data_IF_850374613606
#
_entry.id   IF_850374613606
#
_cell.length_a   1.000
_cell.length_b   1.000
_cell.length_c   1.000
_cell.angle_alpha   90.00
_cell.angle_beta   90.00
_cell.angle_gamma   90.00
#
_symmetry.space_group_name_H-M   'P 1'
#
loop_
_entity.id
_entity.type
_entity.pdbx_description
1 polymer ?
#
# COMPACT_ATOMS: atom_id res chain seq x y z
N UNK A 1 -5.46 2.10 11.25
CA UNK A 1 -6.39 2.88 10.71
C UNK A 1 -5.74 4.07 9.44
N UNK A 2 -7.01 3.45 8.16
CA UNK A 2 -6.72 4.19 7.49
C UNK A 2 -6.67 5.74 7.57
N UNK A 3 -5.15 6.46 6.99
CA UNK A 3 -5.29 7.97 7.19
C UNK A 3 -4.85 8.63 5.14
N UNK A 4 -4.71 9.88 5.84
CA UNK A 4 -4.77 10.45 4.38
C UNK A 4 -3.38 10.45 4.08
N UNK A 5 -2.14 10.28 4.95
CA UNK A 5 -0.86 9.87 4.56
C UNK A 5 -0.47 8.88 3.59
N UNK A 6 -1.61 7.81 3.65
CA UNK A 6 -1.62 6.77 2.64
C UNK A 6 -2.14 7.21 1.30
N UNK A 7 -3.42 7.87 1.23
CA UNK A 7 -3.70 8.05 -0.27
C UNK A 7 -3.24 9.66 -0.85
N UNK A 8 -2.80 10.18 -0.03
CA UNK A 8 -2.72 11.70 -0.09
C UNK A 8 -1.30 12.13 -0.13
N UNK A 9 0.15 10.83 -0.31
CA UNK A 9 1.26 11.56 0.07
C UNK A 9 1.92 12.15 0.00
N UNK A 10 2.79 13.59 0.03
CA UNK A 10 3.16 14.63 -0.38
C UNK A 10 4.48 14.12 -0.84
N UNK A 11 5.52 13.11 0.05
CA UNK A 11 6.52 12.26 -0.20
C UNK A 11 6.28 10.99 0.07
N UNK A 12 6.99 10.17 -0.80
CA UNK A 12 7.41 9.03 -0.91
C UNK A 12 8.50 8.51 -0.34
N UNK A 13 9.20 7.41 0.23
CA UNK A 13 10.41 6.70 0.10
C UNK A 13 10.40 5.27 0.03
N UNK A 14 10.96 4.95 -1.13
CA UNK A 14 11.12 3.56 -1.20
C UNK A 14 12.51 2.84 -0.39
N UNK A 15 11.94 2.05 0.35
CA UNK A 15 12.81 1.31 0.98
C UNK A 15 13.52 0.12 -0.06
N UNK A 16 14.94 -0.31 -0.13
CA UNK A 16 15.00 -1.16 -1.34
C UNK A 16 15.02 -0.98 -2.63
N UNK A 17 15.23 0.26 -3.09
CA UNK A 17 14.78 0.97 -4.13
C UNK A 17 15.53 0.10 -5.45
N UNK A 18 15.78 0.34 -6.56
CA UNK A 18 17.13 -0.51 -7.35
C UNK A 18 16.73 0.43 -8.85
N UNK A 19 17.82 -0.04 -9.36
CA UNK A 19 17.85 0.56 -11.03
C UNK A 19 17.82 -0.62 -11.52
N UNK A 20 17.78 -1.82 -11.12
CA UNK A 20 17.19 -2.88 -12.00
C UNK A 20 15.48 -3.00 -11.58
N UNK A 21 14.64 -3.12 -13.04
CA UNK A 21 13.26 -2.72 -12.90
C UNK A 21 12.87 -3.97 -13.08
N UNK A 22 13.40 -5.42 -12.64
CA UNK A 22 12.79 -6.33 -12.69
C UNK A 22 12.86 -6.83 -11.30
N UNK A 23 12.89 -6.10 -10.16
CA UNK A 23 13.21 -5.84 -8.48
C UNK A 23 11.88 -5.46 -8.63
N UNK A 24 10.99 -5.80 -7.42
CA UNK A 24 9.76 -5.23 -6.52
C UNK A 24 10.41 -3.41 -6.62
N UNK A 25 11.14 -3.19 -5.82
CA UNK A 25 11.95 -1.65 -5.64
C UNK A 25 12.17 -1.45 -6.56
N UNK A 26 12.81 -1.73 -7.86
CA UNK A 26 12.44 -0.93 -9.20
C UNK A 26 11.44 -0.60 -9.77
N UNK A 27 10.89 -1.62 -10.23
CA UNK A 27 9.26 -1.34 -10.65
C UNK A 27 8.38 -0.57 -9.93
N UNK A 28 8.46 -0.59 -8.33
CA UNK A 28 7.80 0.71 -8.04
C UNK A 28 8.39 2.12 -8.00
N UNK A 29 9.25 2.40 -8.20
CA UNK A 29 10.37 3.91 -8.99
C UNK A 29 9.87 3.79 -9.79
N UNK A 30 10.02 2.46 -10.73
CA UNK A 30 9.31 3.10 -12.60
C UNK A 30 8.11 3.71 -12.35
N UNK A 31 6.91 2.64 -11.77
CA UNK A 31 5.43 2.97 -11.87
C UNK A 31 5.37 4.19 -10.90
N UNK A 32 6.06 4.82 -10.30
CA UNK A 32 5.61 5.97 -9.21
C UNK A 32 5.95 7.19 -10.28
N UNK A 33 7.20 6.64 -11.26
CA UNK A 33 8.00 8.14 -12.18
C UNK A 33 7.00 8.28 -13.43
N UNK A 34 6.60 7.08 -13.92
CA UNK A 34 5.73 6.66 -14.72
C UNK A 34 4.65 7.59 -15.17
N UNK A 35 3.88 7.30 -13.80
CA UNK A 35 2.77 8.19 -13.34
C UNK A 35 2.94 8.96 -12.47
N UNK A 36 3.48 9.98 -12.84
CA UNK A 36 4.08 10.94 -12.75
C UNK A 36 3.78 11.44 -11.24
N UNK A 37 3.86 11.10 -10.64
CA UNK A 37 3.56 11.06 -9.24
C UNK A 37 4.40 12.71 -8.56
N UNK A 38 3.37 13.52 -7.73
CA UNK A 38 3.52 15.18 -8.21
C UNK A 38 4.24 15.41 -6.48
N UNK A 39 4.45 14.55 -5.77
CA UNK A 39 4.86 15.24 -4.50
C UNK A 39 6.73 14.76 -4.69
N UNK A 40 7.45 14.34 -3.93
CA UNK A 40 8.82 14.05 -3.68
C UNK A 40 8.96 12.71 -3.70
N UNK A 41 10.07 12.22 -4.27
CA UNK A 41 10.06 10.63 -4.35
C UNK A 41 12.07 10.86 -3.65
N UNK A 42 12.12 9.93 -2.69
CA UNK A 42 13.45 9.44 -1.92
C UNK A 42 13.65 7.68 -2.15
N UNK A 43 14.59 7.33 -2.99
CA UNK A 43 15.02 6.01 -2.63
C UNK A 43 16.34 5.51 -1.46
N UNK A 44 15.81 4.75 -1.43
CA UNK A 44 16.97 4.16 0.31
C UNK A 44 17.62 2.23 -0.52
N UNK A 45 18.69 3.03 -1.06
CA UNK A 45 19.66 1.65 -1.49
C UNK A 45 21.36 1.90 -1.07
N UNK A 46 21.73 1.12 -0.40
CA UNK A 46 23.13 0.91 0.41
C UNK A 46 24.31 0.91 -1.08
N UNK A 47 23.85 1.00 -2.00
CA UNK A 47 24.68 0.57 -3.13
C UNK A 47 24.50 1.54 -4.35
N UNK A 48 24.02 2.39 -4.24
CA UNK A 48 23.34 3.37 -5.41
C UNK A 48 23.07 4.84 -4.89
N UNK A 49 23.62 5.75 -5.22
CA UNK A 49 23.87 7.04 -5.08
C UNK A 49 22.80 7.65 -5.95
N UNK A 50 22.12 6.85 -7.11
CA UNK A 50 20.96 7.66 -7.87
C UNK A 50 20.07 6.12 -8.13
N UNK A 51 18.63 6.11 -8.01
CA UNK A 51 18.11 5.16 -8.55
C UNK A 51 17.05 5.29 -9.48
N UNK A 52 16.96 5.31 -11.09
CA UNK A 52 16.33 5.85 -11.65
C UNK A 52 16.38 7.41 -12.20
N UNK A 53 17.19 7.61 -11.78
CA UNK A 53 17.75 9.41 -11.60
C UNK A 53 16.59 10.05 -10.34
N UNK A 54 16.36 9.19 -9.60
CA UNK A 54 16.26 9.83 -8.12
C UNK A 54 17.01 9.62 -6.98
N UNK A 55 17.82 11.16 -6.50
CA UNK A 55 18.50 11.19 -5.22
C UNK A 55 18.26 9.85 -4.39
N UNK A 56 19.63 8.63 -3.90
CA UNK A 56 19.31 7.48 -2.99
C UNK A 56 19.91 7.94 -2.05
N UNK A 57 19.79 7.43 -0.65
CA UNK A 57 20.33 7.37 0.34
C UNK A 57 20.90 6.04 0.90
N UNK A 58 22.01 6.09 1.30
CA UNK A 58 22.59 5.05 2.13
C UNK A 58 21.77 4.10 3.20
N UNK A 59 21.24 5.10 4.31
CA UNK A 59 20.03 4.10 5.10
C UNK A 59 18.90 5.12 5.70
N UNK A 60 17.63 4.27 5.73
CA UNK A 60 16.42 5.62 6.45
C UNK A 60 16.98 6.39 7.20
N UNK A 61 17.82 6.53 8.07
CA UNK A 61 18.28 7.33 8.78
C UNK A 61 18.67 9.16 8.65
N UNK A 62 19.21 8.51 7.11
CA UNK A 62 19.43 10.25 6.21
C UNK A 62 18.37 10.73 5.32
N UNK A 63 16.74 10.16 5.88
CA UNK A 63 16.30 10.24 4.76
C UNK A 63 15.42 12.13 5.64
N UNK A 64 14.50 12.74 4.93
CA UNK A 64 13.91 13.48 5.51
C UNK A 64 12.95 13.14 5.95
N UNK A 65 11.90 13.93 6.83
CA UNK A 65 10.63 13.38 7.13
C UNK A 65 9.63 13.17 5.45
N UNK A 66 9.27 11.98 5.56
CA UNK A 66 8.60 11.46 4.30
C UNK A 66 6.80 10.66 5.08
N UNK A 67 5.93 10.85 4.07
CA UNK A 67 4.70 10.77 4.57
C UNK A 67 4.17 9.14 4.55
N UNK A 68 4.88 8.72 3.00
CA UNK A 68 4.46 7.32 3.20
C UNK A 68 6.22 6.67 2.90
N UNK A 69 6.31 5.70 3.44
CA UNK A 69 7.29 4.77 3.09
C UNK A 69 7.16 3.18 2.63
N UNK A 70 7.49 2.87 1.68
CA UNK A 70 7.37 1.63 0.87
C UNK A 70 8.55 0.48 1.15
N UNK A 71 8.36 -0.56 1.22
CA UNK A 71 9.50 -1.26 2.20
C UNK A 71 9.17 -2.50 1.19
N UNK A 72 10.47 -2.95 0.23
CA UNK A 72 10.51 -3.58 -0.78
C UNK A 72 12.06 -4.28 -0.22
N UNK A 73 11.95 -4.76 0.90
CA UNK A 73 13.60 -5.40 1.60
C UNK A 73 12.86 -6.40 2.07
N UNK A 74 13.97 -7.59 2.61
CA UNK A 74 13.58 -8.35 2.98
C UNK A 74 13.46 -8.27 4.64
N UNK A 75 11.97 -9.20 4.96
CA UNK A 75 10.87 -9.36 6.42
C UNK A 75 12.17 -8.98 7.49
N UNK A 76 13.60 -9.29 7.49
CA UNK A 76 13.89 -9.12 8.84
C UNK A 76 14.56 -7.69 9.17
N UNK A 77 14.53 -6.90 7.54
CA UNK A 77 15.04 -5.57 7.84
C UNK A 77 14.04 -4.44 7.71
N UNK A 78 12.61 -5.25 7.99
CA UNK A 78 11.28 -3.81 8.00
C UNK A 78 11.28 -3.32 9.07
N UNK A 79 11.41 -4.08 10.42
CA UNK A 79 11.00 -3.67 12.06
C UNK A 79 11.74 -2.83 11.90
N UNK A 80 13.46 -2.75 11.81
CA UNK A 80 14.55 -1.95 12.53
C UNK A 80 14.28 -0.46 11.74
N UNK A 81 13.46 -0.49 10.09
CA UNK A 81 13.47 0.43 8.93
C UNK A 81 12.35 1.38 10.08
N UNK A 82 11.04 0.67 9.71
CA UNK A 82 9.78 0.62 10.57
C UNK A 82 10.24 1.76 11.50
N UNK A 83 10.41 0.74 12.54
CA UNK A 83 10.53 1.79 14.41
C UNK A 83 11.48 3.21 13.90
N UNK A 84 12.51 3.45 13.17
CA UNK A 84 13.50 4.80 13.12
C UNK A 84 12.10 5.77 12.20
N UNK A 85 11.62 5.09 10.98
CA UNK A 85 10.62 5.78 10.21
C UNK A 85 9.72 6.61 10.94
N UNK A 86 9.25 5.59 12.14
CA UNK A 86 7.87 6.12 13.01
C UNK A 86 8.33 7.02 14.18
N UNK A 87 9.03 6.59 15.25
CA UNK A 87 10.06 6.88 16.17
C UNK A 87 10.62 8.35 15.99
N UNK A 88 11.40 8.67 14.77
CA UNK A 88 12.49 9.79 14.98
C UNK A 88 12.04 10.61 13.35
N UNK A 89 11.21 10.06 12.37
CA UNK A 89 11.04 10.51 10.74
C UNK A 89 9.64 11.22 11.19
N UNK A 90 8.28 10.82 12.20
CA UNK A 90 7.19 10.48 12.06
C UNK A 90 6.65 10.32 10.77
N UNK A 91 6.64 9.40 10.18
CA UNK A 91 6.13 8.90 9.19
C UNK A 91 4.69 8.02 9.62
N UNK A 92 3.31 8.60 8.86
CA UNK A 92 2.23 8.11 9.00
C UNK A 92 1.81 7.19 8.47
N UNK A 93 2.51 6.59 7.28
CA UNK A 93 1.88 5.52 6.45
C UNK A 93 2.95 4.50 6.15
N UNK A 94 2.33 3.12 5.84
CA UNK A 94 3.48 2.05 5.56
C UNK A 94 3.25 1.49 4.42
N UNK A 95 3.74 0.52 3.53
CA UNK A 95 2.96 -0.81 2.70
C UNK A 95 4.70 -1.19 2.91
N UNK A 96 4.03 -2.48 3.24
CA UNK A 96 5.34 -4.07 2.99
C UNK A 96 4.84 -4.68 2.10
N UNK A 97 5.75 -4.66 0.70
CA UNK A 97 5.40 -5.43 -0.37
C UNK A 97 6.03 -7.17 -0.24
N UNK A 98 7.20 -7.22 0.75
CA UNK A 98 7.93 -8.23 1.08
C UNK A 98 7.43 -9.47 1.45
N UNK A 99 6.93 -10.62 1.16
CA UNK A 99 6.78 -11.60 2.19
C UNK A 99 7.98 -12.03 3.01
N UNK A 100 7.78 -13.19 3.96
CA UNK A 100 8.59 -13.34 5.45
C UNK A 100 8.24 -13.20 6.41
N UNK A 101 6.81 -12.71 6.60
CA UNK A 101 5.94 -12.70 7.81
C UNK A 101 4.99 -14.34 8.22
N UNK A 102 3.84 -13.83 8.35
CA UNK A 102 2.76 -14.54 8.79
C UNK A 102 2.31 -15.85 8.27
N UNK A 103 2.70 -15.80 6.47
CA UNK A 103 2.79 -16.90 5.94
C UNK A 103 3.87 -18.10 6.28
N UNK A 104 5.15 -17.71 6.93
CA UNK A 104 5.94 -18.28 7.30
C UNK A 104 6.07 -18.56 8.58
N UNK A 105 4.77 -18.77 9.44
CA UNK A 105 4.41 -19.28 10.97
C UNK A 105 4.81 -18.12 12.16
N UNK A 106 5.41 -19.15 12.91
CA UNK A 106 5.22 -18.02 14.37
C UNK A 106 5.98 -17.10 14.56
N UNK A 107 7.52 -17.05 14.08
CA UNK A 107 8.62 -16.06 14.10
C UNK A 107 7.96 -14.88 13.04
N UNK A 108 7.90 -15.30 11.65
CA UNK A 108 6.80 -14.60 11.28
C UNK A 108 5.74 -13.69 11.23
N UNK A 109 4.42 -14.20 12.54
CA UNK A 109 3.60 -13.82 13.24
C UNK A 109 3.73 -12.24 13.95
N UNK A 110 5.19 -13.04 14.87
CA UNK A 110 5.97 -12.79 16.08
C UNK A 110 6.34 -10.95 15.58
N UNK A 111 6.64 -10.96 14.50
CA UNK A 111 7.66 -10.13 13.61
C UNK A 111 6.25 -8.55 13.14
N UNK A 112 5.18 -9.49 12.83
CA UNK A 112 4.25 -8.71 12.42
C UNK A 112 3.72 -7.99 13.74
N UNK A 113 3.36 -8.60 14.56
CA UNK A 113 2.84 -8.40 16.07
C UNK A 113 3.82 -7.07 16.19
N UNK A 114 5.02 -7.00 16.38
CA UNK A 114 5.76 -6.05 16.43
C UNK A 114 5.53 -5.17 15.79
N UNK A 115 5.28 -5.15 14.66
CA UNK A 115 5.27 -4.15 13.58
C UNK A 115 4.56 -3.33 13.74
N UNK A 116 3.21 -4.17 13.84
CA UNK A 116 1.75 -3.61 14.47
C UNK A 116 1.48 -2.45 15.33
N UNK A 117 2.60 -3.18 17.01
CA UNK A 117 2.69 -2.47 17.85
C UNK A 117 3.26 -1.12 17.80
N UNK A 118 4.08 -0.93 17.20
CA UNK A 118 5.15 0.40 16.62
C UNK A 118 4.10 1.32 15.79
N UNK A 119 3.56 0.55 14.68
CA UNK A 119 2.57 1.74 14.11
C UNK A 119 1.75 1.97 14.48
N UNK A 120 0.59 1.41 15.57
CA UNK A 120 -0.21 1.56 16.35
C UNK A 120 -0.10 3.09 17.25
N UNK A 121 1.02 2.65 17.96
CA UNK A 121 2.00 3.22 18.93
C UNK A 121 1.89 4.86 18.53
N UNK A 122 2.94 5.03 16.80
CA UNK A 122 2.73 6.07 16.20
C UNK A 122 1.42 6.51 15.53
N UNK A 123 0.10 6.20 15.86
CA UNK A 123 -0.71 6.34 14.92
C UNK A 123 -0.72 6.29 13.43
N UNK A 124 0.15 5.31 13.16
CA UNK A 124 0.45 5.17 11.47
C UNK A 124 -0.27 3.94 11.19
N UNK A 125 -0.83 4.28 9.66
CA UNK A 125 -0.64 3.49 8.78
C UNK A 125 0.00 2.13 8.40
N UNK A 126 -0.83 0.70 8.11
CA UNK A 126 0.31 -0.18 7.73
C UNK A 126 -0.83 -0.84 6.90
N UNK A 127 -0.51 -1.11 5.47
CA UNK A 127 -0.72 -1.93 4.39
C UNK A 127 0.01 -3.42 3.78
N UNK A 128 -0.16 -4.31 4.41
CA UNK A 128 0.78 -5.32 3.74
C UNK A 128 0.85 -6.31 5.94
N UNK A 129 2.13 -6.83 5.37
CA UNK A 129 2.74 -7.47 4.65
C UNK A 129 2.18 -8.21 3.31
N UNK A 130 3.05 -8.12 2.85
CA UNK A 130 2.38 -9.63 1.22
C UNK A 130 2.13 -9.03 0.12
N UNK A 131 2.13 -8.02 -0.15
CA UNK A 131 0.78 -7.41 -0.62
C UNK A 131 1.41 -6.78 -1.89
N UNK A 132 0.66 -6.09 -3.11
CA UNK A 132 1.03 -5.37 -4.12
C UNK A 132 1.63 -4.25 -3.75
N UNK A 133 0.55 -3.92 -3.37
CA UNK A 133 0.94 -2.42 -2.64
C UNK A 133 -0.55 -1.86 -3.14
N UNK A 134 -0.37 -0.32 -3.29
CA UNK A 134 -2.02 0.75 -3.59
C UNK A 134 -1.75 1.62 -4.55
N UNK A 135 -2.65 1.66 -5.13
CA UNK A 135 -3.37 2.75 -6.56
C UNK A 135 -4.70 3.34 -6.24
N UNK A 136 -4.25 4.81 -6.37
CA UNK A 136 -4.80 5.85 -6.14
C UNK A 136 -4.94 6.91 -6.97
N UNK A 137 -5.48 7.80 -7.40
CA UNK A 137 -5.10 8.69 -8.76
C UNK A 137 -3.80 9.88 -7.56
N UNK A 138 -3.80 9.61 -7.09
CA UNK A 138 -2.81 10.53 -6.34
C UNK A 138 -1.09 9.67 -6.93
N UNK A 139 -1.22 8.43 -6.25
CA UNK A 139 0.10 7.27 -6.41
C UNK A 139 -0.33 6.22 -7.00
N UNK A 140 0.97 5.56 -7.55
CA UNK A 140 0.87 3.80 -8.21
C UNK A 140 1.93 3.34 -7.33
N UNK A 141 1.96 2.91 -6.16
CA UNK A 141 2.95 2.28 -5.02
C UNK A 141 2.63 1.01 -5.24
N UNK A 142 2.98 0.63 -6.58
CA UNK A 142 2.85 -1.39 -7.15
C UNK A 142 3.93 -1.77 -7.50
N UNK A 143 4.21 -2.77 -7.33
CA UNK A 143 5.39 -3.52 -8.27
C UNK A 143 4.74 -4.25 -9.43
N UNK A 144 3.48 -4.43 -9.46
CA UNK A 144 2.46 -5.08 -10.46
C UNK A 144 2.46 -3.89 -11.78
N UNK A 145 2.76 -4.85 -13.10
CA UNK A 145 2.29 -4.40 -14.01
C UNK A 145 1.14 -5.42 -14.95
N UNK A 146 -0.07 -4.84 -15.44
CA UNK A 146 -0.36 -3.17 -15.79
C UNK A 146 -0.67 -3.04 -15.09
N UNK A 147 -1.01 -1.42 -14.79
CA UNK A 147 -1.23 0.08 -14.21
C UNK A 147 -2.44 0.01 -14.95
N UNK A 148 -3.53 -0.33 -14.26
CA UNK A 148 -4.54 0.26 -15.18
C UNK A 148 -5.07 2.06 -15.23
N UNK A 149 -5.58 2.64 -16.03
CA UNK A 149 -6.38 4.02 -15.82
C UNK A 149 -6.85 4.06 -15.37
N UNK A 150 -6.80 4.68 -14.52
CA UNK A 150 -7.30 4.69 -12.58
C UNK A 150 -8.09 6.06 -13.46
N UNK A 151 -10.16 5.73 -13.15
CA UNK A 151 -10.65 6.78 -13.87
C UNK A 151 -11.89 6.76 -12.52
N UNK A 152 -12.54 8.54 -12.38
CA UNK A 152 -13.14 8.47 -10.82
C UNK A 152 -14.94 7.82 -11.34
N UNK A 153 -15.30 7.16 -12.56
CA UNK A 153 -16.22 6.57 -12.50
C UNK A 153 -15.54 4.61 -12.44
N UNK A 154 -14.63 4.37 -12.16
CA UNK A 154 -14.24 3.08 -12.37
C UNK A 154 -14.64 2.58 -10.92
N UNK A 155 -14.36 0.98 -9.91
CA UNK A 155 -14.47 0.79 -9.29
C UNK A 155 -13.56 0.51 -7.63
N UNK A 156 -13.92 1.00 -7.09
CA UNK A 156 -13.04 0.51 -6.04
C UNK A 156 -12.92 -0.70 -5.09
N UNK A 157 -10.90 -1.42 -5.89
CA UNK A 157 -11.15 -2.80 -5.94
C UNK A 157 -9.94 -2.83 -4.49
N UNK A 158 -10.27 -3.64 -3.49
CA UNK A 158 -9.71 -4.21 -2.37
C UNK A 158 -9.67 -6.14 -2.44
N UNK A 159 -8.50 -6.39 -2.22
CA UNK A 159 -7.91 -7.29 -2.20
C UNK A 159 -7.10 -7.77 -1.18
N UNK A 160 -7.21 -9.03 -0.76
CA UNK A 160 -6.47 -10.17 0.38
C UNK A 160 -5.45 -10.92 -0.63
N UNK A 161 -5.62 -10.89 -1.78
CA UNK A 161 -4.44 -11.54 -2.71
C UNK A 161 -3.67 -10.72 -3.48
N UNK A 162 -2.68 -9.92 -3.27
CA UNK A 162 -1.66 -9.95 -4.60
C UNK A 162 -1.91 -10.61 -6.12
N UNK A 163 -2.01 -11.99 -5.91
CA UNK A 163 -1.76 -12.37 -7.19
C UNK A 163 -3.17 -12.52 -7.36
N UNK A 164 -4.62 -12.68 -6.92
CA UNK A 164 -5.47 -12.43 -7.57
C UNK A 164 -6.17 -11.16 -8.21
N UNK A 165 -5.29 -9.99 -7.44
CA UNK A 165 -5.57 -8.65 -7.62
C UNK A 165 -4.81 -8.35 -8.89
N UNK A 166 -3.80 -8.90 -9.33
CA UNK A 166 -3.51 -8.99 -10.87
C UNK A 166 -4.36 -9.35 -11.72
N UNK A 167 -4.45 -10.74 -11.62
CA UNK A 167 -5.54 -11.63 -12.35
C UNK A 167 -6.59 -10.91 -12.53
N UNK A 168 -7.36 -10.33 -11.84
CA UNK A 168 -8.38 -9.58 -11.91
C UNK A 168 -8.27 -7.87 -12.93
N UNK A 169 -7.30 -7.70 -12.51
CA UNK A 169 -6.49 -6.56 -13.49
C UNK A 169 -6.78 -6.65 -14.48
N UNK A 170 -5.69 -8.01 -15.16
CA UNK A 170 -5.21 -8.37 -16.65
C UNK A 170 -6.63 -8.90 -17.42
N UNK A 171 -7.26 -9.62 -16.35
CA UNK A 171 -8.42 -10.46 -16.76
C UNK A 171 -9.45 -9.34 -17.41
N UNK A 172 -9.86 -7.83 -16.53
CA UNK A 172 -10.70 -6.98 -16.54
C UNK A 172 -10.09 -6.02 -17.45
N UNK A 173 -9.55 -5.56 -17.49
CA UNK A 173 -8.75 -4.36 -18.03
C UNK A 173 -9.60 -4.80 -19.42
N UNK A 174 -9.34 -6.10 -20.24
CA UNK A 174 -9.93 -6.09 -21.81
C UNK A 174 -11.05 -6.15 -21.77
N UNK A 175 -11.88 -6.49 -21.13
CA UNK A 175 -13.35 -6.53 -20.85
C UNK A 175 -14.25 -4.92 -20.74
N UNK A 176 -13.26 -4.02 -20.28
CA UNK A 176 -14.31 -3.00 -20.19
C UNK A 176 -13.89 -2.42 -18.64
N UNK A 177 -13.67 -3.55 -17.52
CA UNK A 177 -13.51 -3.00 -16.09
C UNK A 177 -12.49 -2.11 -15.88
N UNK A 178 -13.24 -0.98 -15.54
CA UNK A 178 -12.65 0.68 -14.82
C UNK A 178 -12.00 0.60 -13.47
N UNK A 179 -11.05 1.18 -12.90
CA UNK A 179 -10.78 1.27 -11.23
C UNK A 179 -10.62 2.54 -11.12
N UNK A 180 -11.23 2.95 -10.01
CA UNK A 180 -11.03 4.28 -9.51
C UNK A 180 -9.67 4.27 -8.51
N UNK A 181 -9.40 3.07 -7.47
CA UNK A 181 -8.78 2.57 -6.54
C UNK A 181 -8.65 1.14 -6.56
N UNK A 182 -7.17 0.92 -6.30
CA UNK A 182 -6.92 -0.82 -5.71
C UNK A 182 -6.13 -0.83 -4.83
N UNK A 183 -6.52 -1.57 -3.63
CA UNK A 183 -6.18 -1.92 -2.47
C UNK A 183 -5.94 -3.29 -2.37
N UNK A 184 -4.18 -3.43 -2.26
CA UNK A 184 -4.01 -4.84 -1.65
C UNK A 184 -3.70 -5.00 -0.31
N UNK A 185 -4.52 -5.48 0.20
CA UNK A 185 -3.78 -5.66 1.53
C UNK A 185 -3.02 -6.88 2.04
N UNK A 186 -2.85 -7.52 1.70
CA UNK A 186 -2.12 -8.67 1.87
C UNK A 186 -2.69 -9.69 2.79
N UNK A 187 -1.34 -10.15 3.70
CA UNK A 187 -1.46 -10.67 5.28
C UNK A 187 -2.62 -10.02 5.94
N UNK A 188 -2.84 -8.97 5.89
CA UNK A 188 -3.60 -7.82 6.35
C UNK A 188 -3.39 -7.79 7.86
N UNK A 189 -2.11 -7.60 8.11
CA UNK A 189 -1.42 -7.40 9.60
C UNK A 189 -1.74 -6.65 10.77
N UNK A 190 -2.42 -5.06 10.12
CA UNK A 190 -3.16 -4.05 10.20
C UNK A 190 -4.44 -3.38 9.75
N UNK A 191 -4.36 -3.28 8.68
CA UNK A 191 -5.07 -2.94 8.13
C UNK A 191 -6.09 -4.28 7.20
N UNK A 192 -7.21 -4.66 7.54
CA UNK A 192 -7.82 -6.12 6.70
C UNK A 192 -8.25 -4.80 5.34
N UNK A 193 -9.26 -6.21 4.61
CA UNK A 193 -10.86 -5.65 3.61
C UNK A 193 -11.15 -4.34 4.34
N UNK A 194 -11.75 -5.15 5.64
CA UNK A 194 -13.13 -4.36 6.33
C UNK A 194 -12.77 -2.86 6.71
N UNK A 195 -11.21 -2.34 7.28
CA UNK A 195 -10.89 -1.17 7.36
C UNK A 195 -11.00 -0.42 6.56
N UNK A 196 -10.51 -0.88 4.75
CA UNK A 196 -10.47 0.06 3.89
C UNK A 196 -11.95 0.31 3.23
N UNK A 197 -12.68 -0.90 3.17
CA UNK A 197 -14.31 -0.47 3.43
C UNK A 197 -14.67 0.62 4.19
N UNK A 198 -14.21 0.02 5.16
CA UNK A 198 -14.84 1.35 6.63
C UNK A 198 -14.40 3.04 5.86
N UNK A 199 -13.48 3.05 5.70
CA UNK A 199 -12.97 4.62 5.35
C UNK A 199 -13.25 4.74 3.70
N UNK A 200 -13.68 3.89 3.01
CA UNK A 200 -14.37 4.22 1.93
C UNK A 200 -16.09 4.28 2.12
N UNK A 201 -16.55 4.24 3.37
CA UNK A 201 -18.14 4.33 3.75
C UNK A 201 -18.01 5.73 4.66
N UNK A 202 -16.70 5.99 5.72
CA UNK A 202 -17.01 7.06 6.04
C UNK A 202 -16.58 8.36 5.51
N UNK A 203 -15.76 8.34 4.53
CA UNK A 203 -15.34 9.07 3.73
C UNK A 203 -16.67 9.42 2.44
N UNK A 204 -17.04 8.46 2.18
CA UNK A 204 -18.07 8.45 0.58
C UNK A 204 -19.24 9.93 0.81
N UNK A 205 -18.87 10.29 -0.62
CA UNK A 205 -19.22 11.75 -1.34
C UNK A 205 -20.56 11.16 -2.38
N UNK A 206 -21.35 11.60 -2.14
CA UNK A 206 -22.68 11.36 -3.63
C UNK A 206 -22.73 11.80 -4.41
N UNK A 207 -22.81 11.05 -5.50
CA UNK A 207 -21.81 11.63 -7.03
C UNK A 207 -20.33 12.04 -7.44
N UNK A 208 -19.31 11.72 -6.13
CA UNK A 208 -18.28 11.65 -6.33
C UNK A 208 -17.60 10.33 -6.73
N UNK A 209 -18.17 9.77 -5.03
CA UNK A 209 -17.11 8.28 -4.95
C UNK A 209 -17.42 7.32 -5.95
N UNK A 210 -16.78 6.53 -6.23
CA UNK A 210 -16.82 5.06 -6.96
C UNK A 210 -18.70 4.43 -6.20
N UNK A 211 -19.00 4.11 -6.58
CA UNK A 211 -20.47 3.05 -7.10
C UNK A 211 -20.24 1.95 -6.70
N UNK A 212 -19.29 1.38 -7.07
CA UNK A 212 -18.77 -0.01 -6.94
C UNK A 212 -17.89 -0.34 -6.08
N UNK A 213 -17.31 -1.38 -5.43
CA UNK A 213 -16.83 -1.57 -4.64
C UNK A 213 -16.79 -3.24 -4.67
N UNK A 214 -15.51 -3.57 -5.79
CA UNK A 214 -15.13 -5.26 -5.57
C UNK A 214 -14.41 -5.65 -4.67
N UNK A 215 -14.69 -6.60 -3.94
CA UNK A 215 -14.11 -7.31 -2.79
C UNK A 215 -13.85 -8.72 -3.34
N UNK A 216 -12.15 -8.84 -2.95
CA UNK A 216 -11.51 -10.33 -2.57
C UNK A 216 -10.84 -10.45 -1.76
N UNK A 217 -12.04 -11.29 -0.21
CA UNK A 217 -11.62 -11.41 0.70
C UNK A 217 -10.48 -13.00 0.94
N UNK A 218 -9.87 -13.13 1.71
CA UNK A 218 -9.38 -14.04 2.29
C UNK A 218 -9.20 -14.30 3.31
N UNK A 219 -9.51 -13.42 4.26
CA UNK A 219 -9.40 -13.34 5.67
C UNK A 219 -9.96 -12.17 6.23
N UNK A 220 -11.05 -12.35 7.41
CA UNK A 220 -12.02 -10.66 7.81
C UNK A 220 -11.44 -11.22 9.17
N UNK A 221 -10.51 -10.17 9.80
CA UNK A 221 -10.72 -10.09 11.69
C UNK A 221 -11.72 -9.53 11.75
N UNK A 222 -12.58 -8.44 11.36
CA UNK A 222 -13.80 -7.77 12.15
C UNK A 222 -15.03 -8.15 11.05
N UNK A 223 -15.56 -8.90 11.09
CA UNK A 223 -16.66 -9.69 10.23
C UNK A 223 -18.05 -8.41 10.26
N UNK A 224 -18.12 -8.18 11.78
CA UNK A 224 -19.67 -7.26 12.25
C UNK A 224 -19.40 -5.66 11.58
N UNK A 225 -17.55 -5.30 11.58
CA UNK A 225 -17.56 -4.21 10.62
C UNK A 225 -17.42 -4.27 9.70
N UNK A 226 -16.85 -5.32 8.69
CA UNK A 226 -17.65 -5.36 7.51
C UNK A 226 -18.90 -5.20 6.85
N UNK A 227 -19.94 -6.01 7.50
CA UNK A 227 -21.39 -5.90 7.51
C UNK A 227 -22.18 -4.96 7.49
N UNK A 228 -21.36 -4.13 8.56
CA UNK A 228 -21.77 -2.48 9.03
C UNK A 228 -21.46 -1.68 7.94
N UNK A 229 -20.10 -1.55 7.05
CA UNK A 229 -19.62 -0.54 6.35
C UNK A 229 -20.30 -1.26 4.66
N UNK A 230 -20.61 -2.66 4.37
CA UNK A 230 -21.02 -2.95 3.29
C UNK A 230 -22.44 -2.22 3.38
N UNK A 231 -23.22 -2.75 4.27
CA UNK A 231 -24.64 -2.02 4.24
C UNK A 231 -24.52 -0.88 4.21
N UNK A 232 -24.24 -0.02 4.82
CA UNK A 232 -24.22 1.64 4.78
C UNK A 232 -23.65 1.86 3.64
N UNK A 233 -22.86 1.52 2.61
CA UNK A 233 -22.71 1.59 0.87
C UNK A 233 -23.62 1.75 0.29
N UNK A 234 -24.51 0.04 0.54
CA UNK A 234 -25.45 -0.23 -0.24
C UNK A 234 -26.90 0.70 -0.11
N UNK A 235 -26.99 1.27 1.11
CA UNK A 235 -27.53 2.59 1.10
C UNK A 235 -27.42 3.48 0.33
N UNK A 236 -26.46 3.53 0.29
CA UNK A 236 -25.73 4.90 -0.67
C UNK A 236 -25.76 5.02 -1.47
N UNK A 237 -26.20 3.77 -2.49
CA UNK A 237 -26.44 3.51 -3.87
C UNK A 237 -25.05 3.19 -3.96
#
# INVERSE_FOLDING_TARGET
>A
MVNDKLLHPQSIAIIGASNNISKPGGKIVKNLIENQFAGQLYAVNPNESVVQGIPSFSSVNELPSVDLAILAVAAQHCLPAIKFLAEENDTKAFIIISAGFGEMGESGKQLEKEIVEIVNQHNACLIGPNCIGVMTPQHTSVFTTPIPKLTPDGCDFISGSGATAVFIIESGIPKGLRFANVFSVGNSAQTGVEDILAYLDETYEDGISPRVKLLYIENIDNPDKLLEHASSLINKG
#
